data_IF_880074630669
#
_entry.id   IF_880074630669
#
_cell.length_a   1.000
_cell.length_b   1.000
_cell.length_c   1.000
_cell.angle_alpha   90.00
_cell.angle_beta   90.00
_cell.angle_gamma   90.00
#
_symmetry.space_group_name_H-M   'P 1'
#
loop_
_entity.id
_entity.type
_entity.pdbx_description
1 polymer ?
#
# COMPACT_ATOMS: atom_id res chain seq x y z
N UNK A 1 -38.48 -25.95 52.67
CA UNK A 1 -38.43 -24.54 52.48
C UNK A 1 -36.89 -24.16 52.13
N UNK A 2 -35.66 -24.46 52.41
CA UNK A 2 -34.65 -24.63 51.27
C UNK A 2 -34.63 -25.42 50.67
N UNK A 3 -34.73 -27.12 50.29
CA UNK A 3 -34.80 -27.79 49.50
C UNK A 3 -35.47 -26.91 47.83
N UNK A 4 -36.52 -26.72 48.01
CA UNK A 4 -37.59 -25.90 47.28
C UNK A 4 -36.50 -24.61 46.66
N UNK A 5 -35.86 -24.10 47.64
CA UNK A 5 -35.00 -22.79 46.99
C UNK A 5 -34.00 -23.10 46.02
N UNK A 6 -33.25 -24.31 46.81
CA UNK A 6 -32.02 -24.62 46.07
C UNK A 6 -32.66 -25.54 44.55
N UNK A 7 -33.79 -26.07 44.51
CA UNK A 7 -34.36 -26.63 42.81
C UNK A 7 -34.49 -25.28 41.98
N UNK A 8 -35.05 -24.14 42.33
CA UNK A 8 -35.26 -23.12 42.22
C UNK A 8 -34.21 -22.82 41.63
N UNK A 9 -33.06 -22.40 41.97
CA UNK A 9 -31.93 -21.25 41.66
C UNK A 9 -31.24 -23.10 40.83
N UNK A 10 -31.35 -24.04 40.85
CA UNK A 10 -30.65 -25.05 39.87
C UNK A 10 -31.17 -25.23 38.55
N UNK A 11 -32.67 -24.38 38.56
CA UNK A 11 -33.43 -24.33 36.82
C UNK A 11 -32.95 -22.88 36.54
N UNK A 12 -32.91 -21.80 37.23
CA UNK A 12 -32.79 -20.74 36.65
C UNK A 12 -31.48 -20.61 36.22
N UNK A 13 -30.33 -21.47 37.25
CA UNK A 13 -28.99 -21.19 35.87
C UNK A 13 -28.28 -21.60 34.94
N UNK A 14 -29.05 -22.74 34.46
CA UNK A 14 -28.90 -22.67 33.04
C UNK A 14 -29.61 -21.72 31.73
N UNK A 15 -30.77 -21.22 32.50
CA UNK A 15 -31.76 -20.19 31.98
C UNK A 15 -30.52 -18.71 31.53
N UNK A 16 -29.86 -18.09 32.87
CA UNK A 16 -28.88 -17.20 32.70
C UNK A 16 -27.66 -17.74 31.47
N UNK A 17 -26.82 -18.58 31.62
CA UNK A 17 -25.67 -19.64 30.72
C UNK A 17 -26.34 -18.90 29.33
N UNK A 18 -27.47 -19.73 28.96
CA UNK A 18 -28.06 -19.75 27.47
C UNK A 18 -27.89 -18.23 27.10
N UNK A 19 -27.58 -17.12 27.80
CA UNK A 19 -28.15 -15.89 26.97
C UNK A 19 -26.31 -15.33 26.60
N UNK A 20 -25.49 -16.15 26.60
CA UNK A 20 -24.19 -16.09 26.28
C UNK A 20 -23.22 -17.28 25.61
N UNK A 21 -23.96 -17.92 24.39
CA UNK A 21 -23.27 -18.57 23.33
C UNK A 21 -22.76 -17.28 22.75
N UNK A 22 -21.48 -17.72 22.47
CA UNK A 22 -20.91 -16.62 21.43
C UNK A 22 -21.15 -17.25 20.24
N UNK A 23 -22.03 -16.53 19.13
CA UNK A 23 -22.01 -16.95 17.88
C UNK A 23 -21.19 -17.88 17.63
N UNK A 24 -21.56 -18.80 16.76
CA UNK A 24 -20.41 -20.13 16.65
C UNK A 24 -20.68 -19.65 14.92
N UNK A 25 -19.26 -20.10 14.30
CA UNK A 25 -19.19 -20.06 12.80
C UNK A 25 -20.25 -20.61 11.83
N UNK A 26 -21.07 -21.50 12.36
CA UNK A 26 -21.96 -22.00 11.51
C UNK A 26 -23.50 -21.39 11.50
N UNK A 27 -23.35 -20.19 11.75
CA UNK A 27 -24.94 -19.28 11.45
C UNK A 27 -24.18 -17.86 10.48
N UNK A 28 -23.52 -18.25 10.47
CA UNK A 28 -22.59 -17.15 8.91
C UNK A 28 -23.00 -17.67 7.34
N UNK A 29 -23.87 -17.45 6.87
CA UNK A 29 -23.58 -17.79 5.13
C UNK A 29 -22.80 -17.42 4.68
N UNK A 30 -21.74 -18.57 3.66
CA UNK A 30 -20.56 -18.86 3.56
C UNK A 30 -20.72 -18.03 2.10
N UNK A 31 -21.86 -17.46 1.71
CA UNK A 31 -21.95 -16.27 0.52
C UNK A 31 -21.12 -14.96 0.92
N UNK A 32 -21.47 -14.58 2.45
CA UNK A 32 -20.64 -13.40 2.74
C UNK A 32 -19.33 -13.54 3.15
N UNK A 33 -19.07 -15.02 3.46
CA UNK A 33 -17.68 -14.97 3.47
C UNK A 33 -16.79 -14.97 2.11
N UNK A 34 -17.33 -15.30 1.50
CA UNK A 34 -16.45 -15.43 -0.04
C UNK A 34 -16.58 -14.30 -1.00
N UNK A 35 -17.85 -13.56 -0.91
CA UNK A 35 -17.66 -12.10 -1.05
C UNK A 35 -16.88 -10.84 -0.82
N UNK A 36 -16.04 -11.25 0.67
CA UNK A 36 -15.23 -10.25 1.25
C UNK A 36 -14.20 -10.52 1.18
N UNK A 37 -13.22 -9.98 0.49
CA UNK A 37 -11.31 -9.88 0.30
C UNK A 37 -10.95 -9.50 2.05
N UNK A 38 -10.21 -10.76 2.50
CA UNK A 38 -9.56 -10.65 3.45
C UNK A 38 -8.03 -9.37 3.29
N UNK A 39 -8.49 -8.49 4.79
CA UNK A 39 -7.63 -7.51 4.62
C UNK A 39 -6.39 -7.62 5.63
N UNK A 40 -5.39 -7.19 5.39
CA UNK A 40 -4.01 -7.12 6.22
C UNK A 40 -3.32 -5.21 5.84
N UNK A 41 -2.87 -4.53 7.03
CA UNK A 41 -2.03 -3.13 7.11
C UNK A 41 -0.91 -3.51 6.50
N UNK A 42 -0.40 -4.76 5.73
CA UNK A 42 0.82 -4.98 5.67
C UNK A 42 1.13 -5.40 4.38
N UNK A 43 0.05 -5.30 3.47
CA UNK A 43 0.15 -5.25 1.84
C UNK A 43 0.17 -4.46 1.01
N UNK A 44 1.22 -4.29 -0.09
CA UNK A 44 1.68 -3.02 -0.42
C UNK A 44 0.44 -2.51 -1.28
N UNK A 45 -0.91 -3.03 -1.69
CA UNK A 45 -1.72 -3.09 -2.65
C UNK A 45 -2.98 -2.94 -2.56
N UNK A 46 -3.25 -2.89 -0.99
CA UNK A 46 -4.45 -3.19 -0.42
C UNK A 46 -5.28 -1.62 -0.48
N UNK A 47 -6.66 -1.61 -0.72
CA UNK A 47 -7.47 -0.70 -0.75
C UNK A 47 -7.03 -0.44 1.30
N UNK A 48 -8.05 1.44 1.07
CA UNK A 48 -8.34 1.80 2.53
C UNK A 48 -8.98 1.09 3.15
N UNK A 49 -8.86 1.07 4.80
CA UNK A 49 -9.15 0.81 5.87
C UNK A 49 -10.93 0.76 6.01
N UNK A 50 -11.14 2.26 5.40
CA UNK A 50 -12.10 2.51 5.01
C UNK A 50 -13.09 2.03 4.19
N UNK A 51 -12.38 1.84 3.17
CA UNK A 51 -13.32 1.12 2.16
C UNK A 51 -13.56 -0.29 2.15
N UNK A 52 -12.44 -1.08 2.92
CA UNK A 52 -13.14 -2.19 3.58
C UNK A 52 -14.22 -2.25 4.47
N UNK A 53 -14.29 -1.48 5.23
CA UNK A 53 -15.16 -1.28 6.33
C UNK A 53 -16.24 -1.05 5.56
N UNK A 54 -16.85 0.09 4.38
CA UNK A 54 -17.84 -0.02 3.65
C UNK A 54 -18.61 -1.22 3.02
N UNK A 55 -17.30 -1.81 2.26
CA UNK A 55 -17.34 -3.28 1.84
C UNK A 55 -18.48 -4.19 2.84
N UNK A 56 -17.59 -4.69 3.85
CA UNK A 56 -18.37 -5.42 5.13
C UNK A 56 -19.40 -4.79 5.44
N UNK A 57 -19.86 -3.55 5.70
CA UNK A 57 -21.17 -3.35 5.93
C UNK A 57 -21.91 -3.19 5.28
N UNK A 58 -21.97 -3.21 3.93
CA UNK A 58 -23.09 -3.46 2.82
C UNK A 58 -23.28 -5.00 2.71
N UNK A 59 -22.60 -5.38 2.96
CA UNK A 59 -22.62 -7.10 2.48
C UNK A 59 -23.22 -7.88 3.96
N UNK A 60 -23.35 -6.98 5.02
CA UNK A 60 -23.17 -7.61 6.28
C UNK A 60 -24.43 -7.04 6.69
N UNK A 61 -25.23 -6.18 6.25
CA UNK A 61 -26.66 -5.55 6.53
C UNK A 61 -27.28 -6.20 7.80
N UNK A 62 -27.74 -7.90 7.27
CA UNK A 62 -28.74 -8.71 8.17
C UNK A 62 -27.77 -9.41 8.99
N UNK A 63 -26.36 -9.65 9.64
CA UNK A 63 -25.85 -10.13 10.83
C UNK A 63 -25.70 -8.81 11.89
N UNK A 64 -26.04 -9.84 13.11
CA UNK A 64 -25.52 -8.93 14.28
C UNK A 64 -24.44 -8.28 14.76
N UNK A 65 -24.32 -7.93 16.04
CA UNK A 65 -22.67 -7.15 16.32
C UNK A 65 -21.74 -8.22 16.39
N UNK A 66 -22.42 -9.64 17.05
CA UNK A 66 -21.31 -10.31 17.52
C UNK A 66 -21.00 -11.19 15.74
N UNK A 67 -21.79 -11.56 15.08
CA UNK A 67 -21.43 -11.81 13.83
C UNK A 67 -20.73 -11.18 12.59
N UNK A 68 -21.12 -9.65 12.83
CA UNK A 68 -20.08 -8.98 12.08
C UNK A 68 -18.69 -8.66 12.07
N UNK A 69 -18.55 -9.02 13.99
CA UNK A 69 -16.81 -9.07 14.91
C UNK A 69 -16.50 -10.29 14.33
N UNK A 70 -17.66 -11.36 14.18
CA UNK A 70 -16.73 -13.06 13.87
C UNK A 70 -16.63 -12.60 12.00
N UNK A 71 -16.69 -12.21 11.43
CA UNK A 71 -16.37 -11.83 9.83
C UNK A 71 -15.28 -11.23 9.98
N UNK A 72 -15.54 -9.89 10.75
CA UNK A 72 -14.27 -9.44 11.01
C UNK A 72 -12.94 -9.71 11.18
N UNK A 73 -12.77 -10.36 12.10
CA UNK A 73 -11.80 -11.22 12.88
C UNK A 73 -11.35 -12.68 11.89
N UNK A 74 -12.51 -12.84 10.97
CA UNK A 74 -11.92 -13.85 10.31
C UNK A 74 -11.41 -13.31 8.60
N UNK A 75 -11.58 -11.87 8.33
CA UNK A 75 -10.95 -11.25 7.35
C UNK A 75 -9.52 -10.37 7.32
N UNK A 76 -9.34 -9.68 8.74
CA UNK A 76 -8.24 -9.08 9.01
C UNK A 76 -7.26 -10.18 9.12
N UNK A 77 -5.93 -9.52 8.92
CA UNK A 77 -4.61 -10.54 8.58
C UNK A 77 -3.46 -9.43 9.45
N UNK A 78 -2.63 -10.16 9.45
CA UNK A 78 -1.25 -9.32 10.08
C UNK A 78 -1.98 -8.96 11.22
N UNK A 79 -0.81 -7.46 11.02
CA UNK A 79 -1.13 -6.72 13.05
C UNK A 79 -2.78 -6.42 13.08
N UNK A 80 -3.19 -6.14 12.12
CA UNK A 80 -4.93 -5.51 12.48
C UNK A 80 -5.64 -7.38 13.17
N UNK A 81 -4.91 -8.04 13.21
CA UNK A 81 -5.64 -9.52 13.47
C UNK A 81 -5.43 -9.67 14.78
N UNK A 82 -3.55 -9.29 15.48
CA UNK A 82 -3.14 -9.23 16.64
C UNK A 82 -3.74 -7.40 17.48
N UNK A 83 -3.93 -6.57 16.69
CA UNK A 83 -4.78 -5.24 17.71
C UNK A 83 -5.78 -5.80 18.26
N UNK A 84 -6.41 -6.84 17.47
CA UNK A 84 -8.12 -7.54 18.17
C UNK A 84 -7.64 -8.25 19.48
N UNK A 85 -6.59 -8.68 19.24
CA UNK A 85 -6.09 -10.32 20.55
C UNK A 85 -5.62 -9.20 21.64
N UNK A 86 -4.63 -8.01 21.42
CA UNK A 86 -4.25 -7.22 22.05
C UNK A 86 -5.05 -6.37 23.04
N UNK A 87 -6.35 -6.25 22.43
CA UNK A 87 -6.98 -5.31 22.94
C UNK A 87 -8.35 -6.40 23.14
N UNK A 88 -8.38 -6.88 24.66
CA UNK A 88 -9.38 -8.05 24.62
C UNK A 88 -10.83 -6.83 25.11
N UNK A 89 -10.82 -5.47 25.64
CA UNK A 89 -11.60 -4.82 25.96
C UNK A 89 -12.43 -4.61 25.09
N UNK A 90 -12.26 -4.54 23.93
CA UNK A 90 -12.72 -3.65 22.74
C UNK A 90 -13.94 -4.59 22.46
N UNK A 91 -14.10 -5.92 22.76
CA UNK A 91 -15.63 -6.59 22.71
C UNK A 91 -16.12 -7.05 23.86
N UNK A 92 -15.79 -6.24 25.27
CA UNK A 92 -16.81 -6.05 26.08
C UNK A 92 -17.66 -4.96 25.80
N UNK A 93 -19.00 -5.35 26.06
CA UNK A 93 -20.06 -4.29 26.26
C UNK A 93 -21.12 -4.41 24.82
N UNK A 94 -22.14 -3.99 24.57
CA UNK A 94 -23.24 -3.66 23.72
C UNK A 94 -23.34 -4.22 22.26
N UNK A 95 -22.16 -3.06 21.92
CA UNK A 95 -21.87 -3.48 20.17
C UNK A 95 -20.52 -3.31 20.00
N UNK A 96 -20.14 -4.55 20.13
CA UNK A 96 -18.69 -4.76 20.12
C UNK A 96 -17.73 -4.70 18.57
N UNK A 97 -18.62 -5.02 17.27
CA UNK A 97 -18.03 -4.40 16.31
C UNK A 97 -17.74 -3.43 16.15
N UNK A 98 -18.91 -2.17 16.45
CA UNK A 98 -18.76 -0.93 16.67
C UNK A 98 -17.16 -0.52 17.33
N UNK A 99 -17.41 -0.72 18.57
CA UNK A 99 -16.10 -0.40 19.31
C UNK A 99 -14.85 -1.12 18.22
N UNK A 100 -14.86 -2.10 18.02
CA UNK A 100 -13.56 -2.49 16.98
C UNK A 100 -13.12 -1.80 15.78
N UNK A 101 -14.25 -1.71 15.50
CA UNK A 101 -14.45 -0.55 13.99
C UNK A 101 -13.52 1.08 14.48
N UNK A 102 -14.06 0.93 15.82
CA UNK A 102 -13.88 3.01 15.64
C UNK A 102 -12.72 2.88 16.35
N UNK A 103 -11.78 1.46 17.30
CA UNK A 103 -10.44 1.69 17.47
C UNK A 103 -9.83 1.25 16.61
N UNK A 104 -9.86 0.16 15.30
CA UNK A 104 -9.22 -0.01 14.02
C UNK A 104 -9.10 1.32 13.38
N UNK A 105 -10.21 2.23 13.34
CA UNK A 105 -9.84 3.55 12.61
C UNK A 105 -9.38 4.22 13.10
N UNK A 106 -9.56 4.56 14.31
CA UNK A 106 -8.63 5.35 15.26
C UNK A 106 -7.22 5.00 15.10
N UNK A 107 -7.07 4.15 15.00
CA UNK A 107 -5.50 3.19 15.53
C UNK A 107 -4.83 3.36 13.83
N UNK A 108 -5.58 3.09 13.53
CA UNK A 108 -5.07 3.10 11.24
C UNK A 108 -5.53 4.69 10.79
N UNK A 109 -5.87 5.40 10.98
CA UNK A 109 -6.70 6.47 10.55
C UNK A 109 -5.08 7.23 11.13
N UNK A 110 -4.82 7.37 11.87
CA UNK A 110 -3.39 8.10 11.79
C UNK A 110 -2.61 7.11 11.07
N UNK A 111 -2.60 7.00 9.54
CA UNK A 111 -0.98 6.09 9.13
C UNK A 111 0.40 6.39 9.87
N UNK A 112 0.45 5.17 10.33
CA UNK A 112 1.58 5.09 11.62
C UNK A 112 2.41 5.34 10.61
N UNK A 113 3.55 6.65 10.76
CA UNK A 113 4.39 7.17 10.27
C UNK A 113 5.82 6.49 9.54
N UNK A 114 6.11 5.32 10.58
CA UNK A 114 6.84 4.68 10.52
C UNK A 114 6.59 3.57 9.04
N UNK A 115 5.24 3.34 9.57
CA UNK A 115 4.54 2.38 8.29
C UNK A 115 4.94 2.93 6.72
N UNK A 116 4.49 4.51 6.97
CA UNK A 116 3.77 4.88 5.56
C UNK A 116 5.49 5.41 5.04
N UNK A 117 6.79 5.68 5.99
CA UNK A 117 7.99 6.24 5.51
C UNK A 117 8.39 4.77 5.13
N UNK A 118 8.32 3.80 5.62
CA UNK A 118 9.21 2.38 5.21
C UNK A 118 8.44 2.21 3.67
N UNK A 119 7.14 2.00 3.51
CA UNK A 119 6.13 1.85 2.26
C UNK A 119 7.06 3.15 0.92
N UNK A 120 6.99 4.36 1.47
CA UNK A 120 8.02 5.34 0.15
C UNK A 120 9.01 5.00 0.43
N UNK A 121 9.22 5.17 1.01
CA UNK A 121 11.30 4.53 0.52
C UNK A 121 11.45 3.38 0.13
N UNK A 122 10.37 1.98 0.48
CA UNK A 122 10.43 0.68 -0.47
C UNK A 122 9.26 0.99 -2.18
N UNK A 123 9.24 1.80 -2.41
CA UNK A 123 7.94 2.00 -3.50
C UNK A 123 8.88 1.97 -4.69
N UNK A 124 8.38 0.88 -5.49
CA UNK A 124 8.84 0.78 -6.60
C UNK A 124 7.88 1.02 -7.94
N UNK A 125 8.27 1.44 -9.07
CA UNK A 125 7.87 1.76 -10.06
C UNK A 125 7.20 0.77 -10.56
N UNK A 126 6.09 0.28 -11.19
CA UNK A 126 5.31 -0.82 -11.08
C UNK A 126 5.55 -0.58 -12.85
N UNK A 127 5.63 -2.25 -13.83
CA UNK A 127 6.12 -1.82 -15.30
C UNK A 127 4.88 -1.36 -16.03
N UNK A 128 3.68 -1.97 -15.15
CA UNK A 128 2.09 -1.23 -16.24
C UNK A 128 2.13 0.01 -16.11
N UNK A 129 2.57 0.83 -15.25
CA UNK A 129 2.33 2.01 -14.68
C UNK A 129 3.36 3.04 -15.70
N UNK A 130 2.73 4.36 -15.95
CA UNK A 130 3.62 5.30 -16.44
C UNK A 130 4.35 6.67 -15.36
N UNK A 131 5.41 6.72 -16.08
CA UNK A 131 6.69 7.41 -14.99
C UNK A 131 5.63 8.84 -13.99
N UNK A 132 4.70 9.05 -14.76
CA UNK A 132 3.83 10.22 -14.40
C UNK A 132 2.90 9.81 -13.80
N UNK A 133 2.36 8.84 -13.18
CA UNK A 133 1.38 7.62 -12.33
C UNK A 133 2.08 7.50 -11.30
N UNK A 134 3.56 7.31 -11.38
CA UNK A 134 4.11 6.44 -10.55
C UNK A 134 4.88 7.87 -9.23
N UNK A 135 5.10 9.26 -10.36
CA UNK A 135 4.98 10.53 -9.45
C UNK A 135 4.24 10.86 -8.79
N UNK A 136 2.90 10.29 -9.43
CA UNK A 136 1.85 11.08 -8.54
C UNK A 136 1.38 10.11 -7.29
N UNK A 137 1.85 8.86 -7.38
CA UNK A 137 1.67 7.86 -6.37
C UNK A 137 2.76 8.21 -5.27
N UNK A 138 3.66 8.44 -5.47
CA UNK A 138 4.80 8.51 -4.83
C UNK A 138 4.30 10.11 -3.59
N UNK A 139 4.13 11.41 -4.49
CA UNK A 139 3.50 12.04 -4.02
C UNK A 139 2.49 12.01 -2.76
N UNK A 140 1.75 11.56 -3.23
CA UNK A 140 0.43 11.12 -2.44
C UNK A 140 1.06 10.37 -0.77
N UNK A 141 2.23 9.45 -1.20
CA UNK A 141 2.38 8.63 -0.37
C UNK A 141 3.45 9.50 0.94
N UNK A 142 3.90 10.47 0.23
CA UNK A 142 4.94 11.29 0.71
C UNK A 142 4.07 12.48 2.03
N UNK A 143 2.76 13.07 0.86
CA UNK A 143 1.76 13.50 1.45
C UNK A 143 1.28 13.15 3.26
N UNK A 144 0.86 11.99 2.50
CA UNK A 144 0.36 11.53 3.74
C UNK A 144 1.59 11.01 5.16
N UNK A 145 2.29 11.12 5.14
CA UNK A 145 3.85 10.20 5.75
C UNK A 145 3.95 12.22 6.31
N UNK A 146 4.27 13.15 5.73
CA UNK A 146 4.03 14.78 6.68
C UNK A 146 3.04 15.15 7.56
N UNK A 147 2.07 14.71 6.65
CA UNK A 147 0.34 14.64 7.80
C UNK A 147 0.67 14.27 8.70
N UNK A 148 0.44 12.80 8.51
CA UNK A 148 0.81 11.54 9.87
C UNK A 148 1.96 12.30 10.91
N UNK A 149 3.01 12.61 10.29
CA UNK A 149 4.08 12.78 11.29
C UNK A 149 4.02 14.71 12.35
N UNK A 150 3.49 15.38 11.61
CA UNK A 150 3.34 16.65 11.99
C UNK A 150 1.68 17.28 12.71
N UNK A 151 0.84 16.64 11.89
CA UNK A 151 -0.82 17.30 12.07
C UNK A 151 -1.27 18.22 11.49
N UNK A 152 -2.22 18.66 11.24
CA UNK A 152 -2.45 19.87 10.92
C UNK A 152 -2.89 20.00 9.84
N UNK A 153 -3.26 21.76 9.00
CA UNK A 153 -3.37 22.08 8.00
C UNK A 153 -1.64 22.49 7.29
N UNK A 154 -2.12 22.51 6.25
CA UNK A 154 -0.32 22.12 5.06
C UNK A 154 0.02 23.58 5.00
N UNK A 155 0.89 23.44 5.75
CA UNK A 155 2.17 24.96 5.65
C UNK A 155 2.84 24.86 4.49
N UNK A 156 3.70 26.01 4.37
CA UNK A 156 4.86 26.11 3.48
C UNK A 156 6.17 25.35 3.49
N UNK A 157 5.99 24.67 4.69
CA UNK A 157 6.90 23.81 4.99
C UNK A 157 6.99 22.63 4.91
N UNK A 158 5.80 22.13 5.27
CA UNK A 158 4.93 20.95 5.15
C UNK A 158 5.39 20.53 3.34
N UNK A 159 4.68 21.53 2.92
CA UNK A 159 4.72 21.33 0.99
C UNK A 159 6.29 21.04 0.68
N UNK A 160 7.05 21.90 1.14
CA UNK A 160 8.83 21.34 0.65
C UNK A 160 9.24 20.63 1.46
N UNK A 161 8.97 19.87 2.40
CA UNK A 161 9.26 18.82 2.89
C UNK A 161 8.80 17.39 1.82
N UNK A 162 6.65 17.95 1.78
CA UNK A 162 6.65 17.03 0.95
C UNK A 162 7.00 16.15 -0.03
N UNK A 163 7.61 17.68 -0.79
CA UNK A 163 8.28 17.71 -2.37
C UNK A 163 9.70 17.10 -2.10
N UNK A 164 10.51 17.44 -1.15
CA UNK A 164 12.07 16.38 -0.87
C UNK A 164 11.88 15.24 -0.82
N UNK A 165 10.65 14.33 0.41
CA UNK A 165 10.65 13.54 0.20
C UNK A 165 10.05 12.83 -0.69
N UNK A 166 9.35 13.21 -1.53
CA UNK A 166 8.24 12.52 -2.77
C UNK A 166 9.73 12.07 -4.10
N UNK A 167 10.64 13.65 -4.42
CA UNK A 167 11.34 13.39 -5.14
C UNK A 167 12.79 12.23 -4.90
N UNK A 168 13.04 12.11 -3.66
CA UNK A 168 13.92 11.36 -3.08
C UNK A 168 13.24 9.81 -3.52
N UNK A 169 12.55 9.57 -2.90
CA UNK A 169 12.08 8.41 -2.96
C UNK A 169 11.22 7.76 -4.73
N UNK A 170 10.95 8.62 -5.32
CA UNK A 170 10.62 8.84 -6.53
C UNK A 170 11.96 8.25 -7.30
N UNK A 171 13.12 9.01 -7.63
CA UNK A 171 14.31 8.55 -7.77
C UNK A 171 14.54 7.32 -7.36
N UNK A 172 14.36 7.12 -6.14
CA UNK A 172 15.00 5.97 -5.82
C UNK A 172 14.03 4.47 -5.97
N UNK A 173 13.13 4.33 -6.37
CA UNK A 173 12.28 3.47 -7.22
C UNK A 173 11.97 3.66 -8.27
N UNK A 174 12.85 3.85 -9.54
CA UNK A 174 13.03 3.94 -10.58
C UNK A 174 13.69 2.71 -10.88
N UNK A 175 13.82 2.06 -11.78
CA UNK A 175 14.42 0.88 -12.17
C UNK A 175 15.65 1.18 -13.11
N UNK A 176 16.39 -0.16 -13.19
CA UNK A 176 17.48 0.00 -14.18
C UNK A 176 18.46 1.00 -13.70
N UNK A 177 19.12 2.14 -14.48
CA UNK A 177 20.34 2.74 -14.25
C UNK A 177 20.02 4.13 -13.91
N UNK A 178 18.43 4.13 -13.90
CA UNK A 178 18.02 5.50 -14.26
C UNK A 178 18.49 6.11 -12.36
N UNK A 179 17.95 5.65 -11.23
CA UNK A 179 18.70 6.33 -10.01
C UNK A 179 19.59 6.38 -10.13
N UNK A 180 21.04 5.92 -10.71
CA UNK A 180 22.32 6.06 -10.71
C UNK A 180 22.66 7.42 -10.77
N UNK A 181 21.98 7.66 -11.81
CA UNK A 181 22.21 8.68 -13.23
C UNK A 181 21.61 10.39 -12.54
N UNK A 182 20.74 9.67 -11.91
CA UNK A 182 19.89 10.98 -10.87
C UNK A 182 20.72 11.28 -10.04
N UNK A 183 21.31 10.17 -9.07
CA UNK A 183 21.95 10.11 -7.70
C UNK A 183 22.85 11.52 -7.86
N UNK A 184 23.47 11.92 -8.78
CA UNK A 184 25.05 12.49 -8.56
C UNK A 184 23.49 14.47 -8.79
N UNK A 185 22.26 14.61 -9.56
CA UNK A 185 22.05 15.70 -9.58
C UNK A 185 20.78 15.24 -9.57
N UNK A 186 20.00 15.55 -8.11
CA UNK A 186 18.79 15.35 -7.64
C UNK A 186 17.98 16.63 -8.03
N UNK A 187 16.82 16.75 -9.05
CA UNK A 187 16.10 18.24 -8.57
C UNK A 187 15.50 18.48 -7.72
N UNK A 188 14.99 19.73 -7.50
CA UNK A 188 14.16 20.40 -6.08
C UNK A 188 13.11 19.89 -6.04
N UNK A 189 12.51 19.86 -7.49
CA UNK A 189 11.04 19.60 -8.25
C UNK A 189 10.60 18.71 -8.05
N UNK A 190 9.40 17.70 -8.17
CA UNK A 190 8.82 16.66 -8.69
C UNK A 190 8.95 16.42 -10.01
N UNK A 191 8.32 17.57 -10.82
CA UNK A 191 7.92 17.68 -12.06
C UNK A 191 9.15 17.56 -13.10
N UNK A 192 10.12 18.51 -12.28
CA UNK A 192 11.41 18.35 -13.09
C UNK A 192 11.95 17.19 -13.01
N UNK A 193 11.98 16.59 -12.08
CA UNK A 193 12.27 15.09 -11.56
C UNK A 193 11.79 13.92 -12.84
N UNK A 194 10.35 14.42 -13.01
CA UNK A 194 9.56 13.48 -13.94
C UNK A 194 10.40 13.41 -15.48
N UNK A 195 10.29 14.72 -15.48
CA UNK A 195 10.58 14.99 -17.16
C UNK A 195 12.58 14.33 -17.28
N UNK A 196 13.13 14.92 -16.31
CA UNK A 196 14.35 14.61 -16.34
C UNK A 196 14.29 12.60 -16.83
N UNK A 197 13.51 12.20 -15.60
CA UNK A 197 13.50 10.55 -15.72
C UNK A 197 12.60 10.21 -16.72
N UNK A 198 11.76 10.51 -17.44
CA UNK A 198 11.32 10.64 -18.72
C UNK A 198 12.46 10.72 -20.26
N UNK A 199 13.06 11.67 -20.14
CA UNK A 199 14.20 11.73 -20.76
C UNK A 199 15.16 10.63 -20.56
N UNK A 200 16.04 10.63 -19.78
CA UNK A 200 16.70 9.27 -19.31
C UNK A 200 16.33 7.92 -19.57
N UNK A 201 14.92 7.86 -19.61
CA UNK A 201 14.74 6.56 -20.03
C UNK A 201 14.32 6.48 -21.44
N UNK A 202 14.10 7.05 -22.54
CA UNK A 202 14.23 7.81 -23.75
C UNK A 202 15.42 7.35 -24.31
N UNK A 203 16.47 7.65 -23.80
CA UNK A 203 18.17 7.40 -23.91
C UNK A 203 18.60 5.95 -23.89
N UNK A 204 18.21 5.61 -22.78
CA UNK A 204 18.04 4.20 -22.21
C UNK A 204 18.07 3.25 -22.71
N UNK A 205 16.80 3.65 -23.32
CA UNK A 205 16.24 3.00 -24.31
C UNK A 205 16.47 2.40 -26.26
N UNK A 206 16.87 4.16 -26.78
CA UNK A 206 17.71 4.49 -27.96
C UNK A 206 19.32 3.61 -27.45
N UNK A 207 19.68 3.60 -26.91
CA UNK A 207 21.21 2.79 -26.08
C UNK A 207 21.33 1.46 -26.33
N UNK A 208 19.61 1.18 -26.40
CA UNK A 208 19.92 -0.43 -26.61
C UNK A 208 19.27 -0.68 -27.80
N UNK A 209 18.99 0.16 -28.76
CA UNK A 209 18.41 0.45 -30.01
C UNK A 209 19.95 0.35 -31.20
N UNK A 210 21.27 0.39 -30.76
CA UNK A 210 22.26 0.41 -31.48
C UNK A 210 22.00 -1.21 -31.71
N UNK A 211 21.75 -1.27 -33.61
CA UNK A 211 21.42 -2.26 -34.41
C UNK A 211 23.39 -2.81 -34.09
N UNK A 212 23.27 -4.04 -34.67
CA UNK A 212 24.09 -5.12 -34.54
C UNK A 212 25.20 -4.12 -35.42
N UNK A 213 25.01 -3.39 -36.34
CA UNK A 213 25.57 -2.81 -37.35
C UNK A 213 26.53 -1.57 -36.93
N UNK A 214 25.39 -0.50 -35.71
CA UNK A 214 26.29 0.35 -35.04
C UNK A 214 27.24 -0.02 -34.07
N UNK A 215 27.08 -1.32 -33.43
CA UNK A 215 27.88 -2.20 -32.93
C UNK A 215 29.33 -1.83 -33.64
N UNK A 216 28.76 -3.25 -34.86
CA UNK A 216 30.65 -3.28 -35.53
C UNK A 216 30.98 -2.12 -36.30
N UNK A 217 30.12 -0.66 -36.38
CA UNK A 217 30.85 0.84 -36.68
C UNK A 217 31.21 1.09 -35.49
N UNK A 218 31.22 1.19 -34.11
CA UNK A 218 32.07 1.92 -33.38
C UNK A 218 32.92 0.86 -32.67
N UNK A 219 32.90 -0.37 -32.91
CA UNK A 219 34.42 -1.35 -33.12
C UNK A 219 34.98 -1.31 -33.50
N UNK A 220 34.67 -0.95 -34.98
CA UNK A 220 35.94 -0.43 -36.02
C UNK A 220 36.45 0.49 -36.04
N UNK A 221 36.24 1.64 -35.33
CA UNK A 221 36.47 2.91 -35.43
C UNK A 221 37.47 3.01 -34.42
N UNK A 222 37.29 2.01 -32.70
CA UNK A 222 38.36 1.52 -31.25
C UNK A 222 39.30 0.79 -31.64
N UNK A 223 39.22 0.08 -32.66
CA UNK A 223 40.36 -0.98 -32.94
C UNK A 223 41.10 -0.13 -33.86
N UNK A 224 41.18 0.46 -34.24
CA UNK A 224 42.60 1.29 -35.42
C UNK A 224 42.36 0.91 -37.09
N UNK A 225 41.32 -0.06 -36.62
CA UNK A 225 41.75 -0.50 -38.21
C UNK A 225 41.38 0.68 -39.28
N UNK A 226 41.99 1.44 -39.37
CA UNK A 226 41.81 2.09 -40.61
C UNK A 226 42.26 0.83 -41.93
N UNK A 227 42.03 0.35 -42.31
CA UNK A 227 41.41 0.18 -43.55
C UNK A 227 41.28 0.79 -44.60
N UNK A 228 41.52 2.15 -45.23
CA UNK A 228 41.35 2.95 -46.55
C UNK A 228 41.09 2.65 -47.36
N UNK A 229 40.41 1.70 -47.36
CA UNK A 229 39.42 1.09 -48.66
C UNK A 229 38.04 1.83 -48.91
N UNK A 230 37.81 2.62 -49.62
CA UNK A 230 36.31 2.67 -50.14
C UNK A 230 35.50 2.51 -49.79
N UNK A 231 35.08 3.26 -48.56
CA UNK A 231 33.33 2.90 -48.26
C UNK A 231 32.72 4.61 -48.58
N UNK A 232 32.46 4.59 -49.99
CA UNK A 232 31.46 5.70 -50.43
C UNK A 232 30.35 5.72 -49.04
N UNK A 233 30.51 7.21 -48.67
CA UNK A 233 29.33 7.85 -48.34
C UNK A 233 28.00 7.66 -49.20
N UNK A 234 27.17 6.98 -48.81
CA UNK A 234 25.76 6.74 -49.70
C UNK A 234 24.99 8.29 -49.60
N UNK A 235 24.98 9.23 -48.91
CA UNK A 235 24.76 10.54 -48.27
C UNK A 235 25.40 11.51 -49.12
N UNK A 236 26.75 11.33 -49.60
CA UNK A 236 27.41 12.27 -50.24
C UNK A 236 28.03 11.89 -51.47
N UNK A 237 27.84 10.86 -51.90
CA UNK A 237 28.63 9.99 -53.19
C UNK A 237 30.11 10.58 -53.61
N UNK A 238 30.92 10.61 -52.66
CA UNK A 238 32.53 10.54 -52.65
C UNK A 238 32.74 9.46 -51.92
#
# INVERSE_FOLDING_TARGET
MEEFMKQFQAVLTPLAQQQQRAPTVEDIPRNILDAIDPWSPEKMDEFPLTYFFSVLEDLTTQLDQHQRLAVLRMKLRGSAQHFIVENPGLKDGPTPYNNVKAALLRWYAKDDPDKLAQRLWTLKKLETETIRQFAERTRRLAQRLVVAEHGGELDGEMRRTINAKAVRAFVRGLAGQIPVLMAANIPDDLETAVSKAEELCDLLNISSETTEKDQYCLNAIRSGRSESANLKCWFCGE
#
